data_IF_169470604109
#
_entry.id   IF_169470604109
#
_cell.length_a   1.000
_cell.length_b   1.000
_cell.length_c   1.000
_cell.angle_alpha   90.00
_cell.angle_beta   90.00
_cell.angle_gamma   90.00
#
_symmetry.space_group_name_H-M   'P 1'
#
loop_
_entity.id
_entity.type
_entity.pdbx_description
1 polymer ?
#
# COMPACT_ATOMS: atom_id res chain seq x y z
N UNK A 1 20.01 1.07 -0.38
CA UNK A 1 19.44 2.22 -0.32
C UNK A 1 19.77 2.20 1.69
N UNK A 2 20.18 2.86 2.39
CA UNK A 2 20.48 2.83 3.59
C UNK A 2 19.12 2.68 4.13
N UNK A 3 19.75 2.08 5.79
CA UNK A 3 18.39 2.10 6.51
C UNK A 3 18.32 3.29 7.45
N UNK A 4 16.95 3.66 7.62
CA UNK A 4 16.64 5.16 8.08
C UNK A 4 16.00 4.76 9.04
N UNK A 5 16.31 5.47 10.83
CA UNK A 5 15.83 5.19 12.02
C UNK A 5 14.43 6.26 12.14
N UNK A 6 14.08 6.21 13.12
CA UNK A 6 12.35 7.38 13.50
C UNK A 6 13.31 8.55 13.41
N UNK A 7 14.33 8.84 14.58
CA UNK A 7 14.97 10.04 14.82
C UNK A 7 15.50 10.93 13.39
N UNK A 8 16.26 10.21 12.66
CA UNK A 8 16.62 10.53 11.47
C UNK A 8 15.28 11.18 10.71
N UNK A 9 14.56 10.24 10.57
CA UNK A 9 13.33 10.81 9.52
C UNK A 9 12.72 12.50 10.17
N UNK A 10 12.26 12.27 11.81
CA UNK A 10 11.75 13.55 12.72
C UNK A 10 13.04 14.64 12.25
N UNK A 11 14.32 14.25 12.17
CA UNK A 11 15.00 15.86 11.91
C UNK A 11 15.14 16.09 10.51
N UNK A 12 15.38 15.21 9.69
CA UNK A 12 15.27 15.77 8.20
C UNK A 12 14.16 16.18 7.89
N UNK A 13 13.20 15.83 8.17
CA UNK A 13 11.76 16.34 8.30
C UNK A 13 11.42 18.06 8.82
N UNK A 14 12.23 17.68 9.83
CA UNK A 14 12.44 19.70 10.99
C UNK A 14 13.32 20.44 9.74
N UNK A 15 14.70 19.69 9.77
CA UNK A 15 15.40 20.49 8.60
C UNK A 15 15.58 20.64 7.26
N UNK A 16 14.98 19.64 6.40
CA UNK A 16 15.22 19.47 5.08
C UNK A 16 13.69 19.25 4.64
N UNK A 17 12.37 19.59 5.31
CA UNK A 17 11.51 19.15 4.82
C UNK A 17 11.21 17.62 4.00
N UNK A 18 12.06 16.87 4.17
CA UNK A 18 11.80 15.45 3.68
C UNK A 18 12.88 14.53 3.87
N UNK A 19 12.36 12.84 3.78
CA UNK A 19 13.45 12.10 4.74
C UNK A 19 12.92 10.83 3.57
N UNK A 20 13.81 10.31 3.54
CA UNK A 20 13.56 8.78 2.55
C UNK A 20 14.69 7.47 2.79
N UNK A 21 14.23 6.78 3.26
CA UNK A 21 15.05 5.40 3.54
C UNK A 21 14.36 4.16 3.41
N UNK A 22 15.37 3.33 3.52
CA UNK A 22 14.82 1.51 3.58
C UNK A 22 14.17 1.49 4.90
N UNK A 23 13.10 0.77 5.18
CA UNK A 23 12.55 1.29 6.39
C UNK A 23 11.28 -0.38 6.77
N UNK A 24 11.31 -0.58 8.07
CA UNK A 24 10.68 -2.10 7.91
C UNK A 24 9.38 -1.59 8.40
N UNK A 25 8.44 -2.29 7.35
CA UNK A 25 7.09 -1.85 7.43
C UNK A 25 6.57 -1.84 8.81
N UNK A 26 6.04 -2.53 9.64
CA UNK A 26 5.96 -2.87 10.84
C UNK A 26 5.91 -1.22 11.46
N UNK A 27 7.32 -0.78 11.11
CA UNK A 27 7.90 0.33 11.92
C UNK A 27 7.29 2.01 11.51
N UNK A 28 7.28 1.86 9.60
CA UNK A 28 6.62 3.01 9.14
C UNK A 28 5.48 3.22 9.29
N UNK A 29 4.68 2.04 9.85
CA UNK A 29 3.08 2.14 9.84
C UNK A 29 3.43 2.43 11.82
N UNK A 30 4.01 2.63 12.29
CA UNK A 30 3.60 2.48 13.78
C UNK A 30 3.96 3.97 13.88
N UNK A 31 5.45 4.61 13.09
CA UNK A 31 5.59 5.59 13.21
C UNK A 31 4.56 6.95 12.64
N UNK A 32 3.84 6.68 11.67
CA UNK A 32 2.83 7.81 11.47
C UNK A 32 2.28 8.59 12.76
N UNK A 33 1.55 7.75 13.17
CA UNK A 33 0.71 8.80 14.47
C UNK A 33 1.69 9.54 15.74
N UNK A 34 2.97 8.89 16.05
CA UNK A 34 3.84 9.51 16.42
C UNK A 34 4.54 10.50 15.97
N UNK A 35 4.82 10.78 14.40
CA UNK A 35 5.20 11.82 13.84
C UNK A 35 3.99 12.96 13.69
N UNK A 36 3.30 12.62 13.78
CA UNK A 36 1.38 13.63 13.76
C UNK A 36 1.74 14.30 15.38
N UNK A 37 1.77 13.66 16.34
CA UNK A 37 2.29 13.96 17.57
C UNK A 37 3.19 15.11 17.64
N UNK A 38 4.22 14.51 17.51
CA UNK A 38 5.47 14.81 17.60
C UNK A 38 5.72 16.49 16.72
N UNK A 39 5.84 16.21 15.33
CA UNK A 39 5.42 18.15 14.65
C UNK A 39 4.42 18.45 14.52
N UNK A 40 3.10 18.52 15.60
CA UNK A 40 2.07 18.86 15.28
C UNK A 40 1.18 19.35 14.14
N UNK A 41 1.55 18.66 13.40
CA UNK A 41 1.15 18.74 11.67
C UNK A 41 0.44 17.12 11.53
N UNK A 42 -1.00 16.80 11.07
CA UNK A 42 -1.40 16.26 9.64
C UNK A 42 -0.74 15.20 9.50
N UNK A 43 -0.53 13.42 9.54
CA UNK A 43 0.53 12.68 8.67
C UNK A 43 -1.05 12.27 7.79
N UNK A 44 -0.68 12.11 6.60
CA UNK A 44 -1.39 10.94 5.82
C UNK A 44 -0.80 10.39 4.76
N UNK A 45 -1.53 8.89 4.04
CA UNK A 45 -0.79 8.62 2.69
C UNK A 45 -1.88 8.45 1.76
N UNK A 46 -1.62 8.04 0.46
CA UNK A 46 -2.25 7.77 -0.39
C UNK A 46 -3.47 6.99 -0.52
N UNK A 47 -3.53 5.47 0.55
CA UNK A 47 -4.76 5.35 0.79
C UNK A 47 -5.80 6.32 1.88
N UNK A 48 -4.98 6.97 2.75
CA UNK A 48 -5.79 7.55 3.62
C UNK A 48 -6.33 8.72 2.73
N UNK A 49 -5.70 9.51 2.34
CA UNK A 49 -6.10 10.75 1.40
C UNK A 49 -7.34 9.92 0.03
N UNK A 50 -7.13 9.10 -0.17
CA UNK A 50 -8.58 8.30 -0.99
C UNK A 50 -9.80 7.61 0.20
N UNK A 51 -9.42 7.54 0.82
CA UNK A 51 -10.74 7.46 1.85
C UNK A 51 -11.47 8.59 2.17
N UNK A 52 -10.42 9.62 2.55
CA UNK A 52 -10.76 10.83 2.97
C UNK A 52 -11.61 11.74 1.89
N UNK A 53 -11.12 11.74 0.69
CA UNK A 53 -11.60 12.19 -0.33
C UNK A 53 -13.07 11.53 -1.04
N UNK A 54 -13.21 10.27 -0.82
CA UNK A 54 -14.19 9.40 -0.87
C UNK A 54 -15.37 9.84 -0.06
N UNK A 55 -15.14 9.92 1.56
CA UNK A 55 -16.15 10.20 2.65
C UNK A 55 -15.25 10.49 3.66
N UNK A 56 -15.38 12.42 3.26
CA UNK A 56 -14.38 13.09 4.49
C UNK A 56 -14.83 12.63 6.12
N UNK A 57 -16.72 12.95 6.57
CA UNK A 57 -17.10 12.31 7.55
C UNK A 57 -16.74 11.24 8.12
N UNK A 58 -17.03 10.01 6.81
CA UNK A 58 -16.83 8.65 7.75
C UNK A 58 -15.26 8.39 8.12
N UNK A 59 -14.24 8.87 6.73
CA UNK A 59 -12.84 9.02 7.31
C UNK A 59 -12.73 9.41 8.93
N UNK A 60 -12.93 10.45 8.93
CA UNK A 60 -12.48 11.30 10.34
C UNK A 60 -13.49 9.99 11.28
N UNK A 61 -14.75 9.74 11.62
CA UNK A 61 -14.83 8.70 12.73
C UNK A 61 -14.60 7.33 12.75
N UNK A 62 -13.74 6.87 11.34
CA UNK A 62 -13.15 5.58 11.50
C UNK A 62 -11.73 6.19 11.98
N UNK A 63 -11.03 6.91 11.89
CA UNK A 63 -10.13 7.35 12.27
C UNK A 63 -10.00 7.76 14.36
N UNK A 64 -11.34 8.38 14.38
CA UNK A 64 -11.48 8.44 15.67
C UNK A 64 -11.58 7.17 16.64
N UNK A 65 -12.50 6.19 15.86
CA UNK A 65 -12.71 4.41 16.24
C UNK A 65 -11.50 3.96 16.55
N UNK A 66 -9.87 3.96 15.67
CA UNK A 66 -9.27 3.22 15.68
C UNK A 66 -9.42 2.61 14.79
N UNK A 67 -10.21 2.35 13.44
CA UNK A 67 -10.74 1.27 12.82
C UNK A 67 -9.34 1.18 11.71
N UNK A 68 -9.03 -0.30 11.77
CA UNK A 68 -8.30 -0.29 10.67
C UNK A 68 -8.92 -1.47 9.21
N UNK A 69 -8.48 -1.18 8.59
CA UNK A 69 -9.07 -2.16 7.40
C UNK A 69 -8.27 -3.51 7.14
N UNK A 70 -9.10 -4.75 7.43
CA UNK A 70 -8.47 -5.94 6.72
C UNK A 70 -8.84 -6.74 5.66
N UNK A 71 -8.59 -7.41 5.27
CA UNK A 71 -9.28 -8.20 4.19
C UNK A 71 -8.69 -9.36 4.11
N UNK A 72 -9.68 -10.37 3.69
CA UNK A 72 -8.42 -11.56 3.48
C UNK A 72 -7.54 -11.58 1.66
N UNK A 73 -8.05 -10.41 0.84
CA UNK A 73 -7.10 -9.72 -0.20
C UNK A 73 -5.87 -9.20 0.36
N UNK A 74 -5.85 -7.91 1.53
CA UNK A 74 -5.17 -7.28 1.83
C UNK A 74 -3.98 -8.09 2.50
N UNK A 75 -4.50 -9.52 3.18
CA UNK A 75 -3.81 -10.16 3.55
C UNK A 75 -2.67 -11.24 2.95
N UNK A 76 -3.87 -11.79 1.99
CA UNK A 76 -2.81 -12.13 0.98
C UNK A 76 -1.40 -11.41 0.48
N UNK A 77 -1.90 -10.05 0.00
CA UNK A 77 -0.97 -8.62 -0.71
C UNK A 77 0.14 -9.03 0.33
N UNK A 78 -0.02 -9.09 1.51
CA UNK A 78 0.98 -8.49 2.55
C UNK A 78 2.26 -9.90 2.62
N UNK A 79 1.26 -10.83 2.89
CA UNK A 79 2.20 -11.85 2.44
C UNK A 79 2.80 -12.39 1.27
N UNK A 80 2.34 -11.84 0.24
CA UNK A 80 3.49 -11.94 -1.32
C UNK A 80 4.04 -10.71 -1.04
N UNK A 81 4.00 -10.01 -0.46
CA UNK A 81 4.99 -8.45 -0.33
C UNK A 81 6.40 -8.90 0.20
N UNK A 82 5.89 -9.64 1.52
CA UNK A 82 7.16 -10.10 2.21
C UNK A 82 7.70 -11.62 1.54
N UNK A 83 7.43 -12.55 0.71
CA UNK A 83 7.71 -13.36 0.22
C UNK A 83 8.74 -12.93 -0.97
N UNK A 84 8.40 -11.61 -1.66
CA UNK A 84 8.87 -11.75 -2.58
C UNK A 84 9.62 -10.17 -2.58
N UNK A 85 9.48 -9.25 -1.71
CA UNK A 85 10.26 -8.58 -1.51
C UNK A 85 11.45 -8.19 -0.11
N UNK A 86 10.96 -9.06 0.97
CA UNK A 86 11.95 -8.85 2.35
C UNK A 86 11.59 -10.13 3.33
N UNK A 87 12.06 -11.59 2.17
CA UNK A 87 11.84 -12.90 2.37
C UNK A 87 12.44 -12.88 4.32
N UNK A 88 13.43 -12.42 4.13
CA UNK A 88 14.20 -12.23 5.84
C UNK A 88 13.43 -11.76 6.99
N UNK A 89 12.35 -11.45 6.48
CA UNK A 89 11.28 -11.17 7.45
C UNK A 89 10.27 -11.83 7.79
N UNK A 90 9.99 -12.56 7.15
CA UNK A 90 8.94 -13.90 7.00
C UNK A 90 8.70 -14.74 8.52
N UNK A 91 9.80 -14.86 9.41
CA UNK A 91 9.94 -16.10 10.22
C UNK A 91 9.78 -14.40 11.49
N UNK A 92 9.59 -13.39 11.25
CA UNK A 92 9.17 -12.66 12.53
C UNK A 92 7.65 -12.23 12.38
N UNK A 93 7.03 -12.19 11.01
CA UNK A 93 5.99 -11.90 10.47
C UNK A 93 4.55 -13.12 10.52
N UNK A 94 5.50 -13.73 10.06
CA UNK A 94 4.65 -15.06 9.61
C UNK A 94 4.79 -16.37 10.98
N UNK A 95 3.99 -17.48 10.90
CA UNK A 95 3.89 -19.05 11.64
C UNK A 95 3.31 -19.87 10.66
N UNK A 96 4.02 -20.74 9.89
CA UNK A 96 3.41 -21.26 9.06
C UNK A 96 3.58 -22.89 9.40
N UNK A 97 2.02 -23.47 9.54
CA UNK A 97 1.91 -24.84 10.57
C UNK A 97 0.99 -25.31 10.66
N UNK A 98 0.68 -26.64 9.82
CA UNK A 98 -0.65 -27.53 9.62
C UNK A 98 -1.40 -27.37 10.96
N UNK A 99 -2.99 -27.62 10.69
CA UNK A 99 -3.91 -27.63 11.70
C UNK A 99 -3.76 -29.30 12.74
N UNK A 100 -2.81 -29.12 14.03
CA UNK A 100 -3.27 -30.26 14.65
C UNK A 100 -4.58 -30.62 14.84
N UNK A 101 -5.12 -31.79 15.21
CA UNK A 101 -6.27 -32.32 15.15
C UNK A 101 -5.80 -32.71 17.40
N UNK A 102 -7.37 -32.30 17.85
CA UNK A 102 -7.09 -33.04 19.09
C UNK A 102 -7.06 -34.64 19.01
N UNK A 103 -6.09 -35.41 20.21
CA UNK A 103 -6.57 -36.52 20.34
C UNK A 103 -7.39 -36.99 21.50
N UNK A 104 -8.41 -38.04 21.48
CA UNK A 104 -9.18 -38.32 22.48
C UNK A 104 -8.47 -39.52 23.47
N UNK A 105 -8.43 -39.81 24.69
CA UNK A 105 -7.82 -41.06 25.57
C UNK A 105 -7.08 -42.21 24.77
N UNK A 106 -7.90 -42.46 23.91
CA UNK A 106 -8.01 -43.57 23.29
C UNK A 106 -6.81 -43.58 22.03
N UNK A 107 -6.38 -42.31 21.63
CA UNK A 107 -5.23 -41.73 20.78
C UNK A 107 -6.27 -41.56 19.39
N UNK A 108 -7.26 -41.96 19.41
CA UNK A 108 -8.01 -41.08 17.92
C UNK A 108 -8.39 -40.06 17.78
N UNK A 109 -8.31 -39.19 16.84
CA UNK A 109 -8.63 -37.96 16.28
C UNK A 109 -10.15 -37.65 16.72
N UNK A 110 -10.57 -36.39 17.57
CA UNK A 110 -11.98 -35.78 17.51
C UNK A 110 -12.47 -35.92 16.08
N UNK A 111 -13.86 -36.39 15.82
CA UNK A 111 -14.76 -36.18 14.15
C UNK A 111 -15.09 -34.99 13.97
N UNK A 112 -15.43 -34.07 15.14
CA UNK A 112 -15.25 -32.48 14.40
C UNK A 112 -14.17 -31.71 14.01
N UNK A 113 -12.82 -32.49 14.10
CA UNK A 113 -11.80 -31.87 13.86
C UNK A 113 -11.68 -30.58 14.62
N UNK A 114 -11.48 -30.67 15.96
CA UNK A 114 -11.29 -29.92 17.32
C UNK A 114 -9.50 -29.60 17.57
N UNK A 115 -9.22 -28.31 17.21
CA UNK A 115 -8.00 -28.12 17.39
C UNK A 115 -7.21 -28.47 18.49
N UNK A 116 -6.03 -29.37 18.82
CA UNK A 116 -5.09 -29.52 20.00
C UNK A 116 -5.08 -28.15 20.65
N UNK A 117 -5.30 -28.33 22.12
CA UNK A 117 -5.07 -27.44 23.03
C UNK A 117 -3.64 -26.72 23.29
N UNK A 118 -2.85 -27.67 22.78
CA UNK A 118 -1.32 -26.71 23.21
C UNK A 118 -0.94 -26.18 21.73
N UNK A 119 -1.44 -26.28 20.70
CA UNK A 119 -1.02 -25.80 19.38
C UNK A 119 -2.07 -24.31 19.47
N UNK A 120 -3.35 -24.57 20.12
CA UNK A 120 -3.91 -23.29 19.86
C UNK A 120 -3.65 -22.44 21.12
N UNK A 121 -2.92 -22.59 22.26
CA UNK A 121 -2.28 -21.74 23.00
C UNK A 121 -0.88 -21.04 22.21
N UNK A 122 -0.09 -22.32 21.57
CA UNK A 122 0.99 -21.60 20.44
C UNK A 122 0.96 -20.50 19.47
N UNK A 123 -0.25 -20.69 18.89
CA UNK A 123 -0.71 -19.99 17.90
C UNK A 123 -1.40 -18.45 18.65
N UNK A 124 -1.95 -18.82 19.29
CA UNK A 124 -2.94 -17.60 20.39
C UNK A 124 -1.15 -16.69 21.10
N UNK A 125 -0.36 -16.87 21.41
CA UNK A 125 0.93 -16.65 21.71
C UNK A 125 1.84 -16.35 20.51
N UNK A 126 1.72 -16.54 19.61
CA UNK A 126 2.39 -16.40 18.33
C UNK A 126 1.28 -14.73 18.00
N UNK A 127 0.04 -15.14 17.94
CA UNK A 127 -0.88 -13.76 17.30
C UNK A 127 -0.56 -12.67 17.98
N UNK A 128 -0.37 -12.57 19.91
CA UNK A 128 -0.18 -11.97 20.46
C UNK A 128 1.29 -11.23 20.81
N UNK A 129 2.02 -11.80 19.78
CA UNK A 129 3.62 -11.60 19.78
C UNK A 129 3.72 -10.43 17.87
N UNK A 130 2.45 -10.39 17.71
CA UNK A 130 2.10 -9.91 16.47
C UNK A 130 2.28 -10.66 15.13
N UNK A 131 2.85 -12.12 15.07
CA UNK A 131 2.57 -12.87 14.21
C UNK A 131 1.30 -13.12 13.32
N UNK A 132 1.17 -13.34 11.89
CA UNK A 132 -0.44 -13.96 11.22
C UNK A 132 0.23 -15.07 11.60
N UNK A 133 -0.56 -16.30 12.01
CA UNK A 133 -0.62 -17.84 11.83
C UNK A 133 -0.98 -18.05 10.49
N UNK A 134 -0.73 -19.17 9.48
CA UNK A 134 -1.21 -19.46 8.15
C UNK A 134 -0.72 -20.47 8.09
N UNK A 135 -1.97 -21.37 7.27
CA UNK A 135 -2.15 -22.68 6.72
C UNK A 135 -1.07 -22.93 5.84
N UNK A 136 -0.59 -24.32 5.97
CA UNK A 136 0.07 -24.68 4.81
C UNK A 136 -0.17 -23.91 3.10
N UNK A 137 -1.51 -24.43 2.65
CA UNK A 137 -2.03 -24.12 1.54
C UNK A 137 -2.14 -22.10 1.62
N UNK A 138 -2.17 -21.26 2.25
CA UNK A 138 -2.11 -19.79 2.79
C UNK A 138 -0.69 -19.72 1.91
N UNK A 139 0.05 -19.93 2.27
CA UNK A 139 1.76 -20.33 2.58
C UNK A 139 1.98 -20.30 1.00
N UNK A 140 1.55 -21.62 0.69
CA UNK A 140 2.01 -22.50 -1.11
C UNK A 140 1.71 -21.59 -1.80
N UNK A 141 -0.08 -20.35 -1.82
CA UNK A 141 -0.45 -20.01 -2.65
C UNK A 141 -0.28 -18.26 -2.69
N UNK A 142 0.08 -18.04 -1.55
CA UNK A 142 1.16 -16.89 -1.43
C UNK A 142 3.04 -17.34 -2.27
N UNK A 143 3.11 -18.39 -1.64
CA UNK A 143 4.87 -18.47 -2.38
C UNK A 143 4.62 -18.91 -3.95
N UNK A 144 3.34 -18.96 -4.21
CA UNK A 144 3.40 -19.28 -5.57
C UNK A 144 3.16 -17.65 -6.44
N UNK A 145 2.59 -16.88 -5.76
CA UNK A 145 2.06 -15.64 -6.51
C UNK A 145 3.56 -14.95 -6.47
N UNK A 146 4.00 -15.22 -4.88
CA UNK A 146 5.30 -14.12 -4.93
C UNK A 146 6.60 -14.80 -6.13
N UNK A 147 6.20 -16.06 -5.77
CA UNK A 147 7.58 -17.12 -6.98
C UNK A 147 7.34 -16.01 -8.41
N UNK A 148 6.13 -15.94 -8.52
CA UNK A 148 5.63 -15.25 -9.86
C UNK A 148 6.16 -13.86 -10.11
N UNK A 149 6.18 -13.32 -8.88
CA UNK A 149 6.48 -11.32 -9.17
C UNK A 149 7.82 -11.49 -9.38
N UNK A 150 8.77 -12.29 -8.29
CA UNK A 150 10.18 -12.28 -8.67
C UNK A 150 10.77 -12.83 -10.31
N UNK A 151 10.00 -13.98 -10.72
CA UNK A 151 10.28 -14.60 -11.73
C UNK A 151 10.15 -12.84 -13.07
N UNK A 152 9.23 -12.11 -12.67
CA UNK A 152 8.64 -11.29 -13.84
C UNK A 152 10.31 -10.41 -13.42
N UNK A 153 10.09 -9.39 -12.20
CA UNK A 153 10.91 -9.12 -12.00
C UNK A 153 12.80 -9.10 -12.58
N UNK A 154 12.91 -10.38 -12.29
CA UNK A 154 14.01 -10.91 -13.21
C UNK A 154 14.42 -10.44 -14.63
N UNK A 155 13.20 -10.58 -15.45
CA UNK A 155 12.74 -10.74 -16.76
C UNK A 155 13.07 -9.02 -17.05
N UNK A 156 12.62 -7.92 -16.39
CA UNK A 156 13.18 -6.84 -16.43
C UNK A 156 14.46 -6.58 -16.27
N UNK A 157 15.01 -7.45 -15.70
CA UNK A 157 16.73 -7.33 -15.06
C UNK A 157 17.33 -6.57 -13.83
N UNK A 158 15.72 -6.83 -13.18
CA UNK A 158 15.71 -6.46 -11.55
C UNK A 158 15.81 -7.35 -10.66
N UNK A 159 17.42 -7.34 -10.06
CA UNK A 159 17.68 -7.88 -8.69
C UNK A 159 17.22 -7.07 -7.53
N UNK A 160 16.68 -7.99 -6.32
CA UNK A 160 16.09 -7.12 -5.20
C UNK A 160 17.49 -6.98 -4.60
N UNK A 161 17.99 -6.22 -3.97
CA UNK A 161 18.98 -5.70 -3.09
C UNK A 161 19.93 -5.26 -4.00
N UNK A 162 19.99 -6.07 -5.07
CA UNK A 162 21.40 -5.78 -6.21
C UNK A 162 21.31 -4.57 -6.73
N UNK A 163 19.87 -4.89 -7.82
CA UNK A 163 19.81 -3.48 -8.67
C UNK A 163 18.11 -2.80 -8.38
N UNK A 164 17.76 -3.76 -7.08
CA UNK A 164 16.45 -2.78 -7.31
C UNK A 164 16.44 -2.63 -5.44
N UNK A 165 16.18 -1.68 -4.78
CA UNK A 165 16.21 -1.38 -3.48
C UNK A 165 14.21 -1.68 -3.18
N UNK A 166 14.19 -2.17 -2.24
CA UNK A 166 12.64 -2.35 -1.33
C UNK A 166 12.18 -1.87 -0.18
N UNK A 167 11.26 -1.69 -0.50
CA UNK A 167 10.49 -1.29 1.13
C UNK A 167 11.08 0.34 1.62
N UNK A 168 11.18 1.11 0.27
CA UNK A 168 11.71 2.69 0.61
C UNK A 168 10.39 3.81 1.15
N UNK A 169 10.53 4.12 2.10
CA UNK A 169 9.81 5.11 3.43
C UNK A 169 10.07 6.44 2.56
N UNK A 170 8.91 6.86 2.66
CA UNK A 170 9.09 8.58 1.81
C UNK A 170 7.86 9.65 2.92
N UNK A 171 8.72 10.35 3.52
CA UNK A 171 7.82 11.45 4.21
C UNK A 171 8.64 12.70 3.69
N UNK A 172 7.22 13.75 3.20
CA UNK A 172 7.70 14.83 2.74
C UNK A 172 6.96 16.04 3.68
N UNK A 173 6.98 17.14 4.06
CA UNK A 173 6.65 18.34 4.94
C UNK A 173 6.03 18.72 3.22
N UNK A 174 4.76 18.85 3.70
CA UNK A 174 4.22 20.03 2.77
C UNK A 174 3.75 21.24 3.23
N UNK A 175 3.89 22.70 2.68
CA UNK A 175 3.73 23.54 3.69
C UNK A 175 3.17 24.55 2.28
N UNK A 176 3.18 24.50 1.14
CA UNK A 176 2.55 24.77 -0.23
C UNK A 176 2.38 23.55 -1.15
N UNK A 177 1.54 23.64 -2.21
CA UNK A 177 1.55 23.33 -3.91
C UNK A 177 1.69 23.99 -4.92
N UNK A 178 2.39 23.78 -5.55
CA UNK A 178 2.53 24.77 -7.26
C UNK A 178 2.41 25.75 -6.66
N UNK A 179 3.00 26.48 -5.59
CA UNK A 179 2.95 27.39 -5.09
C UNK A 179 1.81 28.66 -4.04
N UNK A 180 1.05 27.88 -4.21
CA UNK A 180 0.09 27.98 -3.21
C UNK A 180 0.11 27.71 -2.11
N UNK A 181 0.23 28.50 -0.91
CA UNK A 181 0.22 27.92 0.59
C UNK A 181 -1.17 26.92 1.29
N UNK A 182 -0.66 25.99 1.41
CA UNK A 182 -1.87 25.34 2.57
C UNK A 182 -1.98 25.67 3.57
N UNK A 183 -3.61 25.51 3.50
CA UNK A 183 -4.35 26.39 5.20
C UNK A 183 -3.53 25.43 6.16
N UNK A 184 -2.93 24.25 6.55
CA UNK A 184 -1.91 23.62 7.26
C UNK A 184 -1.11 22.64 6.53
N UNK A 185 -0.09 23.17 7.32
CA UNK A 185 0.90 21.88 6.45
C UNK A 185 0.50 20.72 7.13
N UNK A 186 1.26 19.54 5.97
CA UNK A 186 0.68 18.26 5.92
C UNK A 186 1.73 17.70 5.56
N UNK A 187 2.18 16.62 6.59
CA UNK A 187 3.31 15.00 6.05
C UNK A 187 2.55 14.24 5.48
N UNK A 188 3.16 14.43 4.13
CA UNK A 188 2.53 13.04 3.16
C UNK A 188 3.89 11.83 3.59
N UNK A 189 3.35 10.58 3.61
CA UNK A 189 4.10 9.43 3.74
C UNK A 189 3.58 8.51 2.57
N UNK A 190 4.53 8.03 2.22
CA UNK A 190 4.35 6.43 1.50
C UNK A 190 5.48 5.97 1.32
N UNK A 191 5.35 4.28 0.88
CA UNK A 191 6.44 3.23 1.01
C UNK A 191 6.09 2.83 -0.26
N UNK A 192 7.75 2.94 -1.11
CA UNK A 192 7.49 2.30 -2.04
C UNK A 192 8.28 0.35 -2.45
N UNK A 193 7.42 -0.25 -2.85
CA UNK A 193 7.96 -1.52 -3.29
C UNK A 193 9.11 -1.86 -3.81
N UNK A 194 9.47 -1.24 -4.94
CA UNK A 194 10.84 -1.41 -5.38
C UNK A 194 11.33 0.43 -6.35
N UNK A 195 12.50 0.51 -5.91
CA UNK A 195 13.26 1.33 -6.28
C UNK A 195 14.29 1.02 -7.08
N UNK A 196 14.06 0.98 -8.63
CA UNK A 196 15.22 0.01 -9.43
C UNK A 196 16.59 1.43 -9.43
N UNK A 197 17.45 0.60 -9.67
CA UNK A 197 19.19 1.90 -9.29
C UNK A 197 18.92 2.94 -10.33
N UNK A 198 18.64 2.38 -11.77
CA UNK A 198 18.75 2.33 -12.94
C UNK A 198 17.42 3.17 -13.14
N UNK A 199 17.53 4.10 -14.33
CA UNK A 199 15.76 4.20 -15.12
C UNK A 199 15.19 5.20 -14.83
N UNK A 200 14.10 5.92 -14.38
CA UNK A 200 13.15 6.74 -14.64
C UNK A 200 11.82 6.09 -13.78
N UNK A 201 11.59 5.17 -13.49
CA UNK A 201 10.37 3.75 -13.22
C UNK A 201 10.52 4.09 -11.87
N UNK A 202 9.75 4.43 -11.17
CA UNK A 202 9.69 3.47 -9.43
C UNK A 202 8.42 2.38 -9.92
N UNK A 203 8.35 1.77 -9.36
CA UNK A 203 7.44 0.21 -9.33
C UNK A 203 6.67 0.00 -8.06
N UNK A 204 5.46 -0.89 -7.87
CA UNK A 204 4.89 -1.11 -6.84
C UNK A 204 4.07 -2.88 -7.14
N UNK A 205 4.17 -3.26 -6.28
CA UNK A 205 3.71 -4.88 -6.43
C UNK A 205 2.23 -5.20 -6.03
N UNK A 206 1.43 -5.39 -6.72
CA UNK A 206 -0.18 -5.63 -6.52
C UNK A 206 -0.88 -6.88 -7.04
N UNK A 207 -1.16 -7.36 -6.05
CA UNK A 207 -2.18 -9.12 -6.14
C UNK A 207 -3.21 -8.34 -6.68
N UNK A 208 -4.17 -9.37 -7.81
CA UNK A 208 -5.09 -9.01 -8.14
C UNK A 208 -6.23 -10.25 -8.48
N UNK A 209 -7.52 -10.57 -8.38
CA UNK A 209 -8.16 -11.10 -8.97
C UNK A 209 -8.52 -11.24 -10.26
N UNK A 210 -8.62 -9.84 -10.86
CA UNK A 210 -8.74 -9.78 -12.32
C UNK A 210 -7.67 -10.81 -13.40
N UNK A 211 -8.30 -10.72 -14.18
CA UNK A 211 -7.47 -11.28 -14.93
C UNK A 211 -6.50 -10.47 -15.47
N UNK A 212 -5.01 -11.17 -15.52
CA UNK A 212 -4.19 -10.00 -15.79
C UNK A 212 -3.93 -10.15 -17.29
N UNK A 213 -4.04 -11.23 -18.22
CA UNK A 213 -4.42 -11.18 -19.62
C UNK A 213 -5.40 -10.32 -20.00
N UNK A 214 -6.01 -9.77 -19.31
CA UNK A 214 -7.00 -8.36 -19.66
C UNK A 214 -6.51 -7.32 -19.24
N UNK A 215 -5.89 -6.61 -20.16
CA UNK A 215 -5.35 -5.30 -20.02
C UNK A 215 -6.58 -4.22 -19.33
N UNK A 216 -7.17 -4.66 -20.03
CA UNK A 216 -8.37 -3.26 -20.24
C UNK A 216 -9.30 -3.11 -18.55
N UNK A 217 -8.83 -4.72 -18.46
CA UNK A 217 -9.88 -4.89 -17.14
C UNK A 217 -8.70 -4.53 -15.59
N UNK A 218 -7.29 -4.46 -15.80
CA UNK A 218 -6.30 -3.77 -15.27
C UNK A 218 -6.56 -2.15 -15.49
N UNK A 219 -6.91 -1.43 -16.45
CA UNK A 219 -6.61 -0.37 -16.14
C UNK A 219 -7.86 -0.06 -15.44
N UNK A 220 -9.28 -0.65 -15.38
CA UNK A 220 -10.17 -0.05 -14.99
C UNK A 220 -10.41 -0.38 -13.51
N UNK A 221 -9.40 -1.67 -12.86
CA UNK A 221 -9.15 -2.23 -11.94
C UNK A 221 -7.90 -0.72 -10.94
N UNK A 222 -7.03 -0.32 -11.55
CA UNK A 222 -6.40 0.74 -11.65
C UNK A 222 -6.92 1.75 -11.44
N UNK A 223 -8.14 2.21 -12.43
CA UNK A 223 -8.83 3.71 -11.80
C UNK A 223 -9.87 3.31 -10.75
N UNK A 224 -10.41 2.60 -10.53
CA UNK A 224 -11.62 1.96 -9.24
C UNK A 224 -10.51 2.31 -8.11
N UNK A 225 -9.19 1.48 -7.70
CA UNK A 225 -8.68 2.02 -6.70
C UNK A 225 -7.40 3.66 -6.17
N UNK A 226 -8.27 4.05 -7.46
CA UNK A 226 -6.92 5.39 -7.75
C UNK A 226 -5.39 5.35 -7.51
N UNK A 227 -4.83 4.17 -8.36
CA UNK A 227 -3.61 3.94 -8.54
C UNK A 227 -2.78 5.01 -8.94
N UNK A 228 -3.17 5.78 -10.16
CA UNK A 228 -2.48 6.36 -10.76
C UNK A 228 -2.54 7.81 -9.69
N UNK A 229 -3.34 8.38 -8.75
CA UNK A 229 -2.98 8.95 -7.82
C UNK A 229 -1.88 8.62 -6.53
N UNK A 230 -1.49 7.09 -6.78
CA UNK A 230 -0.56 6.53 -5.60
C UNK A 230 0.20 6.94 -6.39
N UNK A 231 0.62 6.61 -7.98
CA UNK A 231 1.99 6.57 -8.94
C UNK A 231 2.37 7.89 -9.00
N UNK A 232 1.78 9.32 -9.19
CA UNK A 232 2.02 10.76 -9.30
C UNK A 232 1.92 11.26 -7.76
N UNK A 233 1.89 10.62 -6.95
CA UNK A 233 2.06 11.49 -5.55
C UNK A 233 3.99 10.67 -4.77
N UNK A 234 3.83 9.56 -5.38
CA UNK A 234 5.26 8.65 -5.10
C UNK A 234 6.26 8.96 -6.00
N UNK A 235 6.01 9.53 -7.01
CA UNK A 235 7.21 10.40 -8.00
C UNK A 235 7.24 11.38 -7.35
N UNK A 236 6.61 12.44 -7.31
CA UNK A 236 6.49 13.57 -6.38
C UNK A 236 7.17 13.52 -5.85
N UNK A 237 7.16 12.74 -4.85
CA UNK A 237 7.61 12.33 -2.45
C UNK A 237 9.49 12.02 -3.52
N UNK A 238 9.63 11.27 -4.22
CA UNK A 238 10.37 10.78 -4.43
C UNK A 238 11.52 12.03 -5.04
N UNK A 239 11.10 12.25 -5.71
CA UNK A 239 11.81 13.43 -6.86
C UNK A 239 11.79 14.28 -5.75
N UNK A 240 10.96 14.98 -4.64
CA UNK A 240 11.81 15.94 -3.59
C UNK A 240 12.69 15.85 -2.62
N UNK A 241 12.48 14.18 -2.28
CA UNK A 241 13.64 13.85 -1.45
C UNK A 241 14.25 13.81 -2.10
N UNK A 242 15.08 13.51 -3.51
CA UNK A 242 16.17 13.69 -4.27
C UNK A 242 17.04 15.08 -4.45
N UNK A 243 16.15 15.86 -4.35
CA UNK A 243 16.37 17.30 -4.63
C UNK A 243 16.32 17.50 -6.35
N UNK A 244 15.68 16.79 -6.97
CA UNK A 244 15.90 16.60 -8.36
C UNK A 244 14.72 16.10 -9.23
N UNK A 245 14.56 16.00 -10.20
CA UNK A 245 13.90 15.57 -11.05
C UNK A 245 14.54 14.11 -11.83
N UNK A 246 14.23 13.02 -11.06
CA UNK A 246 14.85 12.00 -11.04
C UNK A 246 14.23 10.99 -11.27
N UNK A 247 13.02 10.94 -11.31
CA UNK A 247 11.96 9.73 -11.90
C UNK A 247 10.79 10.39 -12.74
N UNK A 248 10.11 9.78 -13.36
CA UNK A 248 9.48 10.23 -14.74
C UNK A 248 8.04 9.29 -14.81
N UNK A 249 7.85 8.35 -14.52
CA UNK A 249 7.63 6.95 -14.97
C UNK A 249 6.98 6.14 -13.59
N UNK A 250 6.09 5.85 -13.49
CA UNK A 250 5.47 4.54 -12.55
C UNK A 250 4.91 3.13 -13.17
N UNK A 251 5.09 2.07 -12.77
CA UNK A 251 4.62 1.03 -13.16
C UNK A 251 4.11 0.28 -11.92
N UNK A 252 3.14 -0.19 -12.18
CA UNK A 252 2.40 -1.98 -11.26
C UNK A 252 2.71 -2.83 -12.00
N UNK A 253 3.24 -3.50 -11.06
CA UNK A 253 3.60 -5.17 -11.34
C UNK A 253 2.42 -5.77 -10.70
N UNK A 254 1.14 -6.31 -11.78
CA UNK A 254 -0.09 -7.23 -11.01
C UNK A 254 0.15 -8.11 -11.03
N UNK A 255 0.19 -9.08 -10.22
CA UNK A 255 -0.27 -10.57 -10.30
C UNK A 255 -0.89 -10.94 -9.92
N UNK A 256 -1.89 -12.14 -10.69
CA UNK A 256 -3.02 -12.79 -10.42
C UNK A 256 -2.96 -13.79 -9.27
N UNK A 257 -3.82 -13.62 -8.50
CA UNK A 257 -4.60 -14.61 -7.54
C UNK A 257 -5.05 -15.87 -8.04
N UNK A 258 -5.27 -15.99 -9.32
CA UNK A 258 -5.83 -17.44 -9.86
C UNK A 258 -5.25 -18.00 -10.70
N UNK A 259 -5.61 -19.48 -11.05
CA UNK A 259 -4.97 -20.28 -11.78
C UNK A 259 -5.21 -20.05 -13.22
N UNK A 260 -3.96 -20.14 -14.31
CA UNK A 260 -2.54 -20.16 -13.65
C UNK A 260 -1.93 -18.63 -13.07
N UNK A 261 -1.05 -18.80 -12.50
CA UNK A 261 -1.03 -17.28 -12.03
C UNK A 261 0.11 -16.77 -12.70
N UNK A 262 -0.48 -15.51 -12.67
CA UNK A 262 0.19 -14.72 -14.19
C UNK A 262 0.58 -13.32 -13.72
N UNK A 263 2.05 -12.93 -14.50
CA UNK A 263 1.67 -11.38 -14.22
C UNK A 263 1.63 -10.34 -15.28
N UNK A 264 1.32 -9.02 -15.22
CA UNK A 264 1.65 -7.92 -16.17
C UNK A 264 1.74 -6.74 -15.85
N UNK A 265 2.96 -6.03 -15.99
CA UNK A 265 2.85 -4.79 -15.65
C UNK A 265 2.50 -3.93 -16.48
N UNK A 266 1.48 -2.57 -15.87
CA UNK A 266 0.79 -1.52 -16.02
C UNK A 266 1.67 -0.12 -16.05
N UNK A 267 2.22 0.83 -17.14
CA UNK A 267 3.57 1.48 -16.71
C UNK A 267 2.37 2.82 -17.21
N UNK A 268 2.14 3.69 -16.23
CA UNK A 268 1.93 5.32 -16.32
C UNK A 268 3.07 6.53 -16.54
N UNK A 269 3.32 6.55 -17.92
CA UNK A 269 3.90 7.22 -18.81
C UNK A 269 3.81 9.16 -17.66
N UNK A 270 4.47 9.61 -18.17
CA UNK A 270 4.49 11.40 -17.64
C UNK A 270 3.16 12.06 -17.63
N UNK A 271 2.68 11.93 -19.27
CA UNK A 271 1.87 12.37 -19.39
C UNK A 271 0.25 12.15 -18.53
N UNK A 272 0.42 10.71 -18.33
CA UNK A 272 -0.97 9.96 -17.43
C UNK A 272 -0.89 10.61 -15.99
N UNK A 273 0.57 10.90 -15.63
CA UNK A 273 1.17 11.22 -14.10
C UNK A 273 0.53 12.53 -13.94
N UNK A 274 0.59 13.16 -14.93
CA UNK A 274 0.38 14.59 -14.76
C UNK A 274 -1.61 14.97 -14.80
N UNK A 275 -2.33 13.83 -15.12
CA UNK A 275 -3.50 14.16 -14.50
C UNK A 275 -4.18 14.10 -13.32
N UNK A 276 -3.41 12.46 -12.87
CA UNK A 276 -3.13 12.23 -11.31
C UNK A 276 -2.76 13.05 -10.46
N UNK A 277 -1.61 13.95 -10.39
CA UNK A 277 -0.93 15.00 -9.89
C UNK A 277 -2.02 16.35 -9.63
N UNK A 278 -2.78 16.63 -10.55
CA UNK A 278 -3.88 17.45 -10.44
C UNK A 278 -5.12 17.24 -9.07
N UNK A 279 -4.90 15.78 -9.38
CA UNK A 279 -5.84 15.13 -8.04
C UNK A 279 -5.57 14.64 -7.03
N UNK A 280 -4.57 14.55 -7.25
CA UNK A 280 -3.91 14.09 -5.45
C UNK A 280 -3.46 15.54 -4.61
N UNK A 281 -3.18 16.65 -5.41
CA UNK A 281 -2.75 18.20 -5.36
C UNK A 281 -4.15 18.23 -4.31
N UNK A 282 -4.79 17.99 -5.18
CA UNK A 282 -6.55 18.65 -4.76
C UNK A 282 -7.21 18.12 -3.30
N UNK A 283 -6.48 16.99 -3.53
CA UNK A 283 -6.80 15.98 -2.41
C UNK A 283 -6.13 16.85 -0.77
N UNK A 284 -5.10 16.59 -1.04
CA UNK A 284 -3.75 17.58 -0.01
C UNK A 284 -4.51 19.21 0.69
N UNK A 285 -5.07 19.00 -0.64
CA UNK A 285 -5.45 21.01 -0.13
C UNK A 285 -6.83 21.09 0.44
N UNK A 286 -8.11 19.54 0.06
CA UNK A 286 -8.69 19.96 0.95
C UNK A 286 -8.59 19.06 2.39
N UNK A 287 -8.07 18.29 2.68
CA UNK A 287 -7.44 17.32 3.76
C UNK A 287 -6.82 18.49 4.69
N UNK A 288 -5.53 19.34 3.88
CA UNK A 288 -5.44 20.58 5.10
C UNK A 288 -6.19 21.61 5.44
N UNK A 289 -7.07 22.09 4.72
CA UNK A 289 -8.34 23.01 4.84
C UNK A 289 -9.10 22.22 5.66
N UNK A 290 -9.76 20.98 5.62
CA UNK A 290 -10.49 20.50 6.95
C UNK A 290 -9.44 19.95 8.32
N UNK A 291 -8.20 19.86 8.46
CA UNK A 291 -7.78 20.14 9.73
C UNK A 291 -7.26 21.14 10.33
N UNK A 292 -7.54 22.53 8.94
CA UNK A 292 -7.11 23.75 9.56
C UNK A 292 -8.45 24.63 10.17
N UNK A 293 -9.79 23.86 9.59
CA UNK A 293 -10.86 24.46 9.85
C UNK A 293 -11.47 23.67 11.49
N UNK A 294 -11.39 22.22 11.66
CA UNK A 294 -12.11 21.25 11.92
C UNK A 294 -13.00 21.09 11.36
N UNK A 295 -13.54 21.63 10.00
CA UNK A 295 -14.43 20.88 9.19
C UNK A 295 -14.11 19.42 8.39
N UNK A 296 -14.70 18.86 8.96
CA UNK A 296 -15.15 17.02 8.14
C UNK A 296 -16.17 16.62 7.45
N UNK A 297 -17.18 17.65 7.58
CA UNK A 297 -18.27 17.47 6.62
C UNK A 297 -19.48 16.44 7.68
N UNK A 298 -20.49 16.43 7.02
CA UNK A 298 -21.80 16.17 8.02
C UNK A 298 -21.88 14.67 7.69
N UNK A 299 -22.98 14.08 8.24
CA UNK A 299 -23.48 12.81 8.29
C UNK A 299 -24.51 12.33 6.62
N UNK A 300 -24.84 13.71 6.61
CA UNK A 300 -25.74 14.26 5.34
C UNK A 300 -25.35 13.71 3.90
N UNK A 301 -25.26 12.53 3.14
CA UNK A 301 -25.58 12.80 2.04
C UNK A 301 -26.05 13.13 0.66
N UNK A 302 -25.48 13.33 -0.30
CA UNK A 302 -26.30 13.82 -1.60
C UNK A 302 -27.42 12.77 -1.47
N UNK A 303 -28.86 13.21 -2.23
CA UNK A 303 -29.72 12.34 -2.41
C UNK A 303 -29.58 11.76 -3.74
N UNK A 304 -28.81 12.26 -4.70
CA UNK A 304 -28.96 11.87 -6.06
C UNK A 304 -27.33 11.65 -6.29
N UNK A 305 -27.11 10.40 -6.72
CA UNK A 305 -25.59 10.36 -7.66
C UNK A 305 -26.12 10.14 -8.90
N UNK A 306 -25.14 10.62 -9.76
CA UNK A 306 -25.07 11.07 -11.07
C UNK A 306 -23.79 9.95 -11.62
N UNK A 307 -24.36 8.79 -12.94
CA UNK A 307 -23.30 8.21 -13.21
C UNK A 307 -22.73 9.26 -14.34
N UNK A 308 -21.28 8.65 -13.78
CA UNK A 308 -20.61 9.68 -14.63
C UNK A 308 -20.07 9.12 -16.27
N UNK A 309 -20.35 10.20 -17.08
CA UNK A 309 -20.15 10.24 -18.54
C UNK A 309 -18.98 9.88 -19.09
N UNK A 310 -18.06 9.16 -18.51
CA UNK A 310 -16.71 8.66 -18.81
C UNK A 310 -17.03 6.68 -19.30
N UNK A 311 -17.94 6.64 -18.65
CA UNK A 311 -18.86 5.06 -18.00
C UNK A 311 -19.83 4.94 -19.42
N UNK A 312 -20.35 5.80 -19.98
CA UNK A 312 -21.10 5.77 -20.94
C UNK A 312 -20.67 5.84 -22.39
N UNK A 313 -19.93 6.65 -22.35
CA UNK A 313 -18.92 6.85 -23.63
C UNK A 313 -17.87 5.30 -23.68
N UNK A 314 -17.21 4.93 -22.71
CA UNK A 314 -16.65 3.53 -22.60
C UNK A 314 -17.43 2.28 -23.49
N UNK A 315 -18.87 2.30 -23.38
CA UNK A 315 -19.68 1.26 -23.84
C UNK A 315 -19.96 1.99 -25.44
N UNK A 316 -20.04 2.67 -25.96
CA UNK A 316 -20.39 3.18 -27.07
C UNK A 316 -19.02 2.99 -28.42
N UNK A 317 -17.72 2.56 -27.56
CA UNK A 317 -16.61 2.52 -28.39
C UNK A 317 -16.10 1.05 -28.62
N UNK A 318 -16.58 -0.03 -27.98
CA UNK A 318 -16.64 -1.25 -27.90
C UNK A 318 -17.90 -1.63 -28.56
N UNK A 319 -18.77 -1.28 -29.29
CA UNK A 319 -19.74 -1.93 -30.15
C UNK A 319 -19.54 -1.31 -31.73
N UNK A 320 -18.42 -1.07 -32.18
CA UNK A 320 -17.42 -1.50 -33.43
C UNK A 320 -16.50 -2.43 -33.41
#
# INVERSE_FOLDING_TARGET
MQKISYEEVLMQLQVEGCAMGAVHPVEYHAWKGRLAAELGMPVTSKSELADFAANRYAWKLAKEAGMRKSSPALELGSLVDCLALTPELYEEQYLCEPKRVALKKDGTPYANGQQDPEQKAEWAAAAAAGKRVLTPEEYERGAAIAGQAVAHLRKLGLEIGETCATQVGMWVCLEELGGVPLAKPVVLCGMLDLVPVEGERLMDLKTTSKDVANGQGLVYHAEDYCYGVQAAMYVDMYNLCMGAEVRREFSFLFVGTGEPVQSRELVMRADTLELYRVMYQDWVRAFAEAHATGDFGTPELEEMVYVPTRRVTSYERGAV
#
